data_IF_403498761547
#
_entry.id   IF_403498761547
#
_cell.length_a   1.000
_cell.length_b   1.000
_cell.length_c   1.000
_cell.angle_alpha   90.00
_cell.angle_beta   90.00
_cell.angle_gamma   90.00
#
_symmetry.space_group_name_H-M   'P 1'
#
loop_
_entity.id
_entity.type
_entity.pdbx_description
1 polymer ?
#
# COMPACT_ATOMS: atom_id res chain seq x y z
N UNK A 1 39.78 -6.25 7.17
CA UNK A 1 39.07 -7.44 7.30
C UNK A 1 36.89 -7.07 6.34
N UNK A 2 37.34 -7.14 5.44
CA UNK A 2 35.69 -6.82 5.52
C UNK A 2 34.65 -7.49 5.43
N UNK A 3 33.94 -7.10 6.00
CA UNK A 3 32.85 -7.92 6.91
C UNK A 3 31.73 -8.36 5.58
N UNK A 4 32.08 -8.96 4.98
CA UNK A 4 31.60 -10.12 3.84
C UNK A 4 30.06 -10.08 4.12
N UNK A 5 29.68 -10.75 5.16
CA UNK A 5 28.78 -10.89 6.50
C UNK A 5 27.51 -9.73 5.94
N UNK A 6 27.92 -8.74 6.07
CA UNK A 6 27.22 -7.36 6.25
C UNK A 6 26.85 -7.47 5.21
N UNK A 7 27.42 -7.32 3.95
CA UNK A 7 27.37 -7.13 2.26
C UNK A 7 25.84 -8.31 1.78
N UNK A 8 26.23 -9.41 2.26
CA UNK A 8 25.23 -10.21 1.89
C UNK A 8 23.95 -10.24 2.56
N UNK A 9 23.75 -9.64 4.27
CA UNK A 9 22.77 -9.53 4.70
C UNK A 9 22.46 -8.44 4.31
N UNK A 10 22.89 -7.40 3.59
CA UNK A 10 22.19 -6.03 3.11
C UNK A 10 21.63 -6.61 1.44
N UNK A 11 22.12 -7.19 0.73
CA UNK A 11 21.69 -8.10 -0.76
C UNK A 11 19.94 -8.61 -0.15
N UNK A 12 20.47 -9.09 1.34
CA UNK A 12 18.96 -10.31 1.33
C UNK A 12 17.61 -9.55 1.82
N UNK A 13 17.90 -8.24 2.67
CA UNK A 13 17.04 -7.43 3.01
C UNK A 13 16.79 -6.67 1.14
N UNK A 14 15.75 -7.46 0.76
CA UNK A 14 15.59 -7.41 -0.85
C UNK A 14 14.54 -6.05 -0.64
N UNK A 15 15.13 -4.87 -0.58
CA UNK A 15 14.07 -3.51 0.04
C UNK A 15 13.70 -3.15 -1.60
N UNK A 16 12.23 -3.76 -1.94
CA UNK A 16 11.47 -3.44 -3.12
C UNK A 16 11.15 -1.58 -3.24
N UNK A 17 11.54 -1.14 -4.00
CA UNK A 17 11.12 0.11 -4.68
C UNK A 17 10.01 0.20 -5.58
N UNK A 18 8.38 0.26 -5.32
CA UNK A 18 7.66 0.50 -5.50
C UNK A 18 7.10 1.97 -6.50
N UNK A 19 7.78 1.72 -7.93
CA UNK A 19 6.85 3.30 -8.80
C UNK A 19 5.73 2.72 -9.38
N UNK A 20 4.46 3.56 -8.86
CA UNK A 20 3.25 3.88 -9.23
C UNK A 20 3.27 5.00 -10.44
N UNK A 21 3.16 4.65 -11.44
CA UNK A 21 2.66 5.80 -12.94
C UNK A 21 1.62 6.41 -12.75
N UNK A 22 1.78 7.33 -13.27
CA UNK A 22 0.47 8.68 -13.44
C UNK A 22 -0.88 8.18 -14.38
N UNK A 23 -1.43 8.07 -14.09
CA UNK A 23 -2.93 8.16 -15.34
C UNK A 23 -4.19 8.68 -14.74
N UNK A 24 -4.18 9.58 -14.24
CA UNK A 24 -5.97 9.79 -13.29
C UNK A 24 -6.06 8.78 -12.32
N UNK A 25 -7.29 8.32 -12.24
CA UNK A 25 -7.96 7.89 -11.59
C UNK A 25 -8.39 6.48 -11.73
N UNK A 26 -7.70 5.48 -12.96
CA UNK A 26 -8.17 4.14 -13.48
C UNK A 26 -6.61 3.56 -13.15
N UNK A 27 -5.48 4.63 -13.33
CA UNK A 27 -4.30 3.96 -12.72
C UNK A 27 -4.24 4.21 -11.39
N UNK A 28 -5.25 4.63 -10.01
CA UNK A 28 -5.29 4.86 -9.04
C UNK A 28 -5.76 3.20 -8.77
N UNK A 29 -6.97 3.05 -9.44
CA UNK A 29 -7.36 1.62 -8.80
C UNK A 29 -6.59 0.30 -9.35
N UNK A 30 -5.65 0.49 -10.59
CA UNK A 30 -4.96 -0.49 -10.93
C UNK A 30 -3.88 -0.62 -9.43
N UNK A 31 -3.16 0.34 -9.18
CA UNK A 31 -2.47 0.50 -8.27
C UNK A 31 -3.01 -0.11 -7.20
N UNK A 32 -4.05 -0.54 -6.46
CA UNK A 32 -4.76 -1.00 -5.23
C UNK A 32 -4.28 -2.10 -5.71
N UNK A 33 -4.93 -2.41 -6.90
CA UNK A 33 -4.84 -3.83 -6.98
C UNK A 33 -3.47 -4.50 -7.04
N UNK A 34 -2.63 -3.82 -7.50
CA UNK A 34 -1.16 -4.44 -7.18
C UNK A 34 -0.82 -3.90 -5.66
N UNK A 35 -0.80 -3.43 -5.14
CA UNK A 35 -0.85 -3.25 -3.49
C UNK A 35 -1.21 -4.39 -3.19
N UNK A 36 -2.76 -4.92 -3.34
CA UNK A 36 -3.54 -6.32 -2.81
C UNK A 36 -2.79 -7.50 -3.29
N UNK A 37 -2.45 -7.74 -4.50
CA UNK A 37 -1.88 -8.99 -4.83
C UNK A 37 -0.56 -8.76 -3.63
N UNK A 38 0.57 -7.87 -4.10
CA UNK A 38 1.71 -7.92 -2.76
C UNK A 38 1.41 -8.14 -1.37
N UNK A 39 0.14 -7.89 -0.86
CA UNK A 39 -0.56 -7.56 0.27
C UNK A 39 -0.51 -9.26 0.42
N UNK A 40 -1.28 -10.09 -0.17
CA UNK A 40 -1.62 -11.74 -0.68
C UNK A 40 -0.45 -12.67 -0.52
N UNK A 41 0.51 -11.89 -1.49
CA UNK A 41 2.00 -12.95 -1.84
C UNK A 41 3.60 -12.33 -0.43
N UNK A 42 2.53 -11.82 0.70
CA UNK A 42 3.28 -11.31 2.12
C UNK A 42 5.06 -10.38 1.39
N UNK A 43 5.21 -9.83 -0.34
CA UNK A 43 6.02 -9.12 -0.18
C UNK A 43 6.00 -7.64 -0.06
N UNK A 44 4.77 -7.42 -0.06
CA UNK A 44 4.47 -5.92 0.79
C UNK A 44 5.55 -5.28 2.17
N UNK A 45 5.75 -6.04 3.02
CA UNK A 45 6.77 -6.28 4.07
C UNK A 45 8.04 -5.79 3.54
N UNK A 46 8.35 -5.81 2.44
CA UNK A 46 9.83 -5.65 1.78
C UNK A 46 9.79 -4.53 0.80
N UNK A 47 8.50 -4.18 0.95
CA UNK A 47 8.51 -2.83 -0.18
C UNK A 47 9.15 -1.65 1.18
N UNK A 48 10.12 -1.17 0.80
CA UNK A 48 10.61 0.41 1.38
C UNK A 48 10.72 1.47 0.84
N UNK A 49 10.04 1.65 0.14
CA UNK A 49 9.89 2.92 -0.98
C UNK A 49 8.64 2.91 -1.92
N UNK A 50 7.80 3.92 -2.09
CA UNK A 50 6.91 3.89 -3.03
C UNK A 50 6.82 5.39 -3.43
N UNK A 51 7.21 5.56 -4.72
CA UNK A 51 7.75 6.76 -5.78
C UNK A 51 5.62 6.39 -6.58
N UNK A 52 5.15 7.47 -6.70
CA UNK A 52 4.08 7.65 -7.11
C UNK A 52 3.73 9.01 -7.64
N UNK A 53 2.97 9.52 -8.55
CA UNK A 53 2.95 10.66 -9.67
C UNK A 53 1.15 10.96 -10.07
N UNK A 54 1.10 12.39 -9.85
CA UNK A 54 -0.28 12.31 -10.04
C UNK A 54 -1.90 11.92 -9.21
N UNK A 55 -2.81 10.98 -9.95
CA UNK A 55 -3.84 10.90 -9.45
C UNK A 55 -3.80 9.68 -8.92
N UNK A 56 -2.27 8.93 -9.19
CA UNK A 56 -1.88 7.64 -7.75
C UNK A 56 -1.37 7.71 -6.25
N UNK A 57 -1.06 9.59 -6.31
CA UNK A 57 -0.30 9.69 -5.11
C UNK A 57 -1.45 9.51 -4.02
N UNK A 58 -2.97 9.60 -4.51
CA UNK A 58 -3.49 9.83 -3.44
C UNK A 58 -3.97 8.19 -2.83
N UNK A 59 -3.56 7.07 -3.74
CA UNK A 59 -4.09 6.08 -3.00
C UNK A 59 -2.45 5.32 -2.50
N UNK A 60 -1.43 5.80 -2.74
CA UNK A 60 0.08 5.82 -2.32
C UNK A 60 0.20 6.25 -1.04
N UNK A 61 -0.20 7.41 -1.04
CA UNK A 61 -0.52 8.31 0.51
C UNK A 61 -1.37 7.57 1.59
N UNK A 62 -3.00 7.42 0.78
CA UNK A 62 -4.05 7.12 2.10
C UNK A 62 -3.15 5.31 2.46
N UNK A 63 -2.49 4.18 1.57
CA UNK A 63 -2.45 3.11 2.06
C UNK A 63 -1.10 3.10 3.06
N UNK A 64 -0.05 4.52 2.87
CA UNK A 64 0.89 4.57 3.68
C UNK A 64 0.62 4.87 5.41
N UNK A 65 -0.90 6.15 4.93
CA UNK A 65 -1.47 6.20 6.08
C UNK A 65 -1.98 5.11 7.29
N UNK A 66 -2.02 4.17 6.36
CA UNK A 66 -2.82 3.10 6.89
C UNK A 66 -2.31 1.53 7.43
N UNK A 67 -0.79 1.98 6.58
CA UNK A 67 0.47 0.74 7.41
C UNK A 67 0.90 1.90 8.36
N UNK A 68 1.26 2.95 8.14
CA UNK A 68 1.77 3.70 9.91
C UNK A 68 1.07 3.47 10.69
N UNK A 69 -0.18 3.76 10.60
CA UNK A 69 -1.41 3.16 11.61
C UNK A 69 -1.36 1.79 12.49
N UNK A 70 -1.11 0.54 11.38
CA UNK A 70 -0.54 -0.61 12.30
C UNK A 70 0.59 -0.79 12.35
N UNK A 71 1.81 -0.13 11.90
CA UNK A 71 2.79 -0.30 12.42
C UNK A 71 3.06 0.44 13.55
N UNK A 72 2.33 1.37 14.05
CA UNK A 72 2.19 2.12 15.08
C UNK A 72 1.07 1.34 16.34
N UNK A 73 0.52 0.65 15.75
CA UNK A 73 -0.68 -0.08 16.72
C UNK A 73 -1.50 0.75 16.82
N UNK A 74 -1.97 1.86 15.97
CA UNK A 74 -3.03 3.03 16.36
C UNK A 74 -4.06 2.29 15.78
N UNK A 75 -3.98 1.44 15.09
CA UNK A 75 -5.32 0.57 14.77
C UNK A 75 -6.32 0.31 15.22
N UNK A 76 -7.53 0.71 15.18
CA UNK A 76 -8.84 0.92 16.06
C UNK A 76 -8.89 -0.81 16.47
N UNK A 77 -8.17 -1.55 15.46
CA UNK A 77 -9.02 -3.40 15.15
C UNK A 77 -7.85 -3.86 16.25
N UNK A 78 -7.10 -3.69 16.75
CA UNK A 78 -6.28 -3.90 17.34
C UNK A 78 -4.57 -5.51 16.49
N UNK A 79 -5.25 -5.63 15.50
CA UNK A 79 -4.62 -6.33 14.64
C UNK A 79 -2.89 -6.33 14.41
N UNK A 80 -2.08 -6.78 14.94
CA UNK A 80 -0.80 -6.85 14.14
C UNK A 80 -0.45 -6.94 13.05
N UNK A 81 1.48 -6.61 12.95
CA UNK A 81 1.26 -6.56 11.65
C UNK A 81 1.70 -7.84 11.33
N UNK A 82 0.31 -8.08 10.35
CA UNK A 82 0.65 -9.99 10.15
C UNK A 82 0.00 -9.88 8.48
N UNK A 83 0.00 -10.83 7.87
CA UNK A 83 -0.55 -11.24 6.31
C UNK A 83 -1.98 -10.61 6.12
N UNK A 84 -2.54 -11.00 7.50
CA UNK A 84 -4.15 -10.95 7.42
C UNK A 84 -4.19 -9.88 7.48
N UNK A 85 -3.41 -8.64 8.27
CA UNK A 85 -4.00 -7.41 8.70
C UNK A 85 -3.91 -6.71 7.29
N UNK A 86 -2.35 -6.68 6.73
CA UNK A 86 -2.19 -6.47 4.88
C UNK A 86 -3.20 -6.74 4.07
N UNK A 87 -3.87 -7.42 3.92
CA UNK A 87 -5.07 -8.22 3.31
C UNK A 87 -6.29 -7.29 3.58
N UNK A 88 -6.35 -6.90 4.68
CA UNK A 88 -7.69 -6.51 5.59
C UNK A 88 -7.32 -4.72 4.74
N UNK A 89 -5.99 -4.49 5.31
CA UNK A 89 -5.62 -2.73 5.46
C UNK A 89 -6.18 -2.37 3.78
N UNK A 90 -5.83 -3.48 3.01
CA UNK A 90 -5.89 -3.00 1.03
C UNK A 90 -7.38 -2.99 0.76
N UNK A 91 -8.23 -4.31 1.07
CA UNK A 91 -9.65 -4.02 1.06
C UNK A 91 -10.21 -2.95 1.63
N UNK A 92 -10.09 -2.60 2.92
CA UNK A 92 -10.88 -1.13 3.47
C UNK A 92 -10.29 -0.26 2.19
N UNK A 93 -9.05 -0.32 1.88
CA UNK A 93 -8.87 1.01 0.97
C UNK A 93 -9.66 0.97 -0.36
N UNK A 94 -10.04 0.18 -0.46
CA UNK A 94 -10.46 -0.13 -2.24
C UNK A 94 -11.39 0.27 -1.81
N UNK A 95 -12.23 -0.26 -0.85
CA UNK A 95 -14.02 -0.59 -0.25
C UNK A 95 -14.04 1.41 -0.34
N UNK A 96 -13.43 2.05 0.93
CA UNK A 96 -13.23 3.53 1.03
C UNK A 96 -12.91 4.37 -0.14
N UNK A 97 -11.64 4.23 -1.18
CA UNK A 97 -11.59 4.43 -2.37
C UNK A 97 -12.70 4.42 -3.15
N UNK A 98 -13.37 3.58 -3.76
CA UNK A 98 -14.54 3.26 -4.62
C UNK A 98 -15.68 3.93 -3.73
N UNK A 99 -15.78 4.25 -3.30
CA UNK A 99 -16.96 4.69 -2.22
C UNK A 99 -17.09 5.98 -1.98
N UNK A 100 -15.83 6.88 -2.30
CA UNK A 100 -15.79 8.10 -2.10
C UNK A 100 -15.38 8.44 -3.65
N UNK A 101 -14.96 7.45 -4.48
CA UNK A 101 -14.94 8.22 -6.15
C UNK A 101 -16.96 8.12 -6.14
N UNK A 102 -17.67 7.03 -6.16
CA UNK A 102 -19.18 6.96 -6.04
C UNK A 102 -19.97 8.62 -5.60
N UNK A 103 -19.54 8.93 -4.70
CA UNK A 103 -19.89 10.23 -4.09
C UNK A 103 -19.34 11.36 -4.74
N UNK A 104 -17.90 11.50 -5.34
CA UNK A 104 -17.64 12.56 -5.81
C UNK A 104 -18.37 12.71 -7.56
N UNK A 105 -18.10 11.41 -8.27
CA UNK A 105 -19.15 11.90 -9.37
C UNK A 105 -20.64 11.73 -9.48
N UNK A 106 -21.16 12.41 -8.40
CA UNK A 106 -22.65 13.13 -8.18
C UNK A 106 -23.66 11.87 -8.18
N UNK A 107 -23.15 10.45 -8.12
CA UNK A 107 -24.46 9.83 -7.65
C UNK A 107 -24.69 9.79 -6.60
N UNK A 108 -25.23 10.85 -6.18
CA UNK A 108 -26.11 11.25 -5.30
C UNK A 108 -27.75 11.75 -6.08
N UNK A 109 -28.39 10.45 -6.28
CA UNK A 109 -29.75 10.66 -7.17
C UNK A 109 -30.07 8.90 -7.18
N UNK A 110 -30.61 8.14 -6.92
CA UNK A 110 -32.26 8.26 -6.45
C UNK A 110 -32.37 7.36 -5.12
#
# INVERSE_FOLDING_TARGET
MFDVTAFLNTAQHNRLGLALSGGGFRAALFHVGILAKLAELDVLKQVAFISTVSGGSIIGAYYYLKVKQLLEGRRADGLLPSRAAYIQLVQELEIEFLQRYKKTCGCARS
#
